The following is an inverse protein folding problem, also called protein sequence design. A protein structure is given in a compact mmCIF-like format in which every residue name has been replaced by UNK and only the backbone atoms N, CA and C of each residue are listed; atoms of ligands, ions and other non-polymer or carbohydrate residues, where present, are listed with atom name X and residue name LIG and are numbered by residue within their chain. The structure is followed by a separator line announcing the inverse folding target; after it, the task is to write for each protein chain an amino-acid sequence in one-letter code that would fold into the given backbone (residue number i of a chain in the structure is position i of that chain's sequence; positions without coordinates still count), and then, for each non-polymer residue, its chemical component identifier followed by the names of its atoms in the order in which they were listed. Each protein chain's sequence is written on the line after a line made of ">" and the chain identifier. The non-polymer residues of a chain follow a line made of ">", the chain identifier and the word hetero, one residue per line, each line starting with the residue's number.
data_IF_379304834343
#
_entry.id   IF_379304834343
#
_cell.length_a   1.000
_cell.length_b   1.000
_cell.length_c   1.000
_cell.angle_alpha   90.00
_cell.angle_beta   90.00
_cell.angle_gamma   90.00
#
_symmetry.space_group_name_H-M   'P 1'
#
loop_
_entity.id
_entity.type
_entity.pdbx_description
1 polymer ?
#
# COMPACT_ATOMS: atom_id res chain seq x y z
N UNK A 1 -20.20 -5.50 -13.97
CA UNK A 1 -19.45 -4.22 -14.26
C UNK A 1 -18.32 -3.75 -12.98
N UNK A 2 -17.18 -3.50 -13.56
CA UNK A 2 -16.28 -2.95 -12.45
C UNK A 2 -16.77 -1.70 -11.93
N UNK A 3 -17.01 -1.59 -10.51
CA UNK A 3 -17.47 -0.28 -9.74
C UNK A 3 -16.37 0.90 -10.36
N UNK A 4 -16.98 1.94 -10.32
CA UNK A 4 -16.26 3.37 -10.59
C UNK A 4 -15.62 3.52 -9.04
N UNK A 5 -14.09 4.20 -9.39
CA UNK A 5 -14.23 4.74 -7.86
C UNK A 5 -14.55 5.74 -7.42
N UNK A 6 -15.68 6.65 -8.09
CA UNK A 6 -16.35 7.56 -7.50
C UNK A 6 -17.49 7.02 -7.51
N UNK A 7 -18.06 6.20 -7.58
CA UNK A 7 -19.41 5.56 -7.16
C UNK A 7 -19.01 4.54 -6.06
N UNK A 8 -17.68 4.01 -6.06
CA UNK A 8 -17.83 3.02 -4.44
C UNK A 8 -17.60 3.39 -2.75
N UNK A 9 -18.51 2.53 -2.22
CA UNK A 9 -18.33 3.13 -0.80
C UNK A 9 -16.88 3.54 -0.54
N UNK A 10 -17.07 4.39 0.87
CA UNK A 10 -15.31 4.25 1.29
C UNK A 10 -14.52 3.22 1.80
N UNK A 11 -15.51 1.87 1.86
CA UNK A 11 -13.84 0.43 2.08
C UNK A 11 -13.39 0.18 1.00
N UNK A 12 -14.44 0.26 -0.19
CA UNK A 12 -13.83 0.15 -1.51
C UNK A 12 -12.79 0.49 -1.93
N UNK A 13 -13.18 2.12 -1.78
CA UNK A 13 -12.20 2.86 -2.47
C UNK A 13 -10.88 2.63 -1.65
N UNK A 14 -10.91 2.69 -0.22
CA UNK A 14 -9.92 1.90 0.45
C UNK A 14 -8.78 0.96 0.26
N UNK A 15 -10.00 0.14 -0.58
CA UNK A 15 -9.34 -1.24 -1.11
C UNK A 15 -8.62 -1.46 -2.64
N UNK A 16 -9.23 -0.30 -3.66
CA UNK A 16 -8.87 0.47 -4.32
C UNK A 16 -7.35 0.78 -4.47
N UNK A 17 -7.32 1.69 -3.68
CA UNK A 17 -6.39 2.25 -3.05
C UNK A 17 -5.46 1.19 -2.73
N UNK A 18 -5.53 0.75 -1.91
CA UNK A 18 -4.11 -0.61 -1.60
C UNK A 18 -3.83 -1.32 -2.63
N UNK A 19 -4.97 -2.09 -3.45
CA UNK A 19 -4.58 -2.60 -4.69
C UNK A 19 -3.56 -1.85 -5.93
N UNK A 20 -3.77 -0.69 -5.77
CA UNK A 20 -3.08 0.18 -6.53
C UNK A 20 -1.87 0.78 -5.80
N UNK A 21 -1.82 0.95 -4.71
CA UNK A 21 -0.66 1.43 -3.81
C UNK A 21 0.65 -0.40 -3.28
N UNK A 22 0.19 -1.00 -3.72
CA UNK A 22 0.79 -2.77 -3.76
C UNK A 22 1.72 -3.12 -5.63
N UNK A 23 0.92 -2.47 -6.59
CA UNK A 23 1.65 -2.21 -7.63
C UNK A 23 2.34 -0.83 -7.98
N UNK A 24 2.34 0.24 -7.81
CA UNK A 24 3.25 1.60 -7.44
C UNK A 24 3.97 1.29 -6.63
N UNK A 25 4.29 0.90 -5.33
CA UNK A 25 5.29 0.68 -4.47
C UNK A 25 6.53 -0.49 -4.41
N UNK A 26 5.75 -1.33 -5.32
CA UNK A 26 6.73 -2.61 -5.30
C UNK A 26 7.83 -1.94 -6.64
N UNK A 27 8.95 -1.45 -6.35
CA UNK A 27 10.39 -0.88 -7.40
C UNK A 27 11.55 -1.45 -6.96
N UNK A 28 11.68 -2.21 -6.51
CA UNK A 28 13.02 -3.14 -6.28
C UNK A 28 13.38 -3.37 -4.96
N UNK A 29 14.57 -3.56 -4.87
CA UNK A 29 15.26 -3.66 -3.65
C UNK A 29 15.28 -3.01 -2.47
N UNK A 30 15.34 -1.31 -2.62
CA UNK A 30 15.07 -0.05 -1.83
C UNK A 30 13.29 0.13 -1.68
N UNK A 31 12.53 -0.35 -2.14
CA UNK A 31 11.04 -0.28 -1.83
C UNK A 31 10.45 -1.81 -2.45
N UNK A 32 10.02 -1.95 -2.07
CA UNK A 32 9.33 -3.34 -1.63
C UNK A 32 7.59 -3.54 -0.64
N UNK A 33 7.22 -4.35 -1.76
CA UNK A 33 5.79 -4.57 -0.97
C UNK A 33 5.69 -6.08 -0.83
N UNK A 34 5.06 -6.55 0.68
CA UNK A 34 5.02 -7.92 0.82
C UNK A 34 4.48 -7.62 2.41
N UNK A 35 4.36 -9.09 3.15
CA UNK A 35 3.65 -9.33 4.28
C UNK A 35 5.13 -9.81 5.29
N UNK A 36 4.67 -10.02 6.48
CA UNK A 36 5.90 -10.40 7.08
C UNK A 36 5.28 -11.67 7.46
N UNK A 37 4.55 -12.47 7.19
CA UNK A 37 3.59 -14.04 7.16
C UNK A 37 2.43 -13.88 6.47
N UNK A 38 2.43 -15.35 5.84
CA UNK A 38 1.14 -16.39 5.64
C UNK A 38 0.27 -15.54 6.24
N UNK A 39 -1.15 -14.47 5.89
CA UNK A 39 -2.16 -13.95 6.47
C UNK A 39 -2.36 -12.76 7.15
N UNK A 40 -1.09 -12.38 6.95
CA UNK A 40 -0.74 -10.98 8.16
C UNK A 40 -0.86 -10.02 7.12
N UNK A 41 -1.19 -8.69 7.52
CA UNK A 41 -1.58 -7.38 6.77
C UNK A 41 -0.20 -7.29 5.83
N UNK A 42 -0.63 -6.60 4.22
CA UNK A 42 0.49 -5.68 3.64
C UNK A 42 1.19 -4.82 3.85
N UNK A 43 2.52 -4.69 3.62
CA UNK A 43 3.33 -3.45 4.32
C UNK A 43 4.14 -3.15 2.79
N UNK A 44 3.99 -1.47 2.75
CA UNK A 44 5.48 -1.57 2.14
C UNK A 44 6.79 -1.59 2.90
N UNK A 45 7.82 -2.07 2.61
CA UNK A 45 8.76 -1.55 2.94
C UNK A 45 10.29 -1.07 2.44
N UNK A 46 10.69 0.04 2.85
CA UNK A 46 11.91 0.65 2.85
C UNK A 46 13.21 0.76 3.52
N UNK A 47 14.00 0.82 2.91
CA UNK A 47 15.40 0.59 3.37
C UNK A 47 15.78 1.95 3.73
N UNK A 48 16.21 1.96 4.90
CA UNK A 48 16.48 3.29 5.65
C UNK A 48 17.61 4.19 4.99
N UNK A 49 18.74 3.46 4.07
CA UNK A 49 20.11 4.27 3.07
C UNK A 49 20.28 3.11 2.35
N UNK A 50 20.85 3.58 0.89
CA UNK A 50 21.31 2.39 0.17
C UNK A 50 22.47 1.50 0.75
N UNK A 51 21.74 0.24 0.11
CA UNK A 51 22.49 -0.95 0.74
C UNK A 51 22.16 -1.33 2.09
N UNK A 52 21.34 -0.76 2.42
CA UNK A 52 20.70 -1.33 3.94
C UNK A 52 20.07 -2.59 3.82
N UNK A 53 20.47 -2.89 5.19
CA UNK A 53 19.71 -4.24 5.61
C UNK A 53 18.68 -4.15 6.11
N UNK A 54 18.50 -2.52 7.35
CA UNK A 54 17.18 -2.01 7.88
C UNK A 54 16.38 -1.74 7.01
N UNK A 55 15.26 -2.27 7.52
CA UNK A 55 13.91 -2.04 6.48
C UNK A 55 13.06 -1.31 7.83
N UNK A 56 12.52 0.24 7.00
CA UNK A 56 10.94 0.27 8.18
C UNK A 56 9.76 -0.07 7.07
N UNK A 57 9.16 -0.76 8.06
CA UNK A 57 7.40 -0.96 7.01
C UNK A 57 6.45 0.08 7.37
N UNK A 58 5.41 0.23 6.58
CA UNK A 58 4.37 0.90 6.80
C UNK A 58 3.28 0.34 5.96
N UNK A 59 2.16 0.16 7.25
CA UNK A 59 0.62 -0.44 6.31
C UNK A 59 0.24 0.23 5.29
N UNK A 60 0.05 -0.62 4.22
CA UNK A 60 -0.71 -0.45 3.30
C UNK A 60 -2.17 0.10 3.10
N UNK A 61 -2.59 -0.32 3.91
CA UNK A 61 -4.11 0.06 4.63
C UNK A 61 -4.23 1.19 5.03
N UNK A 62 -3.18 1.52 6.19
CA UNK A 62 -3.42 2.89 6.59
C UNK A 62 -2.79 3.92 5.56
N UNK A 63 -1.88 3.77 4.86
CA UNK A 63 -1.40 4.60 3.66
C UNK A 63 -2.67 4.57 3.04
N UNK A 64 -3.56 4.01 2.50
CA UNK A 64 -4.33 4.32 1.66
C UNK A 64 -6.30 4.29 2.23
N UNK A 65 -6.10 4.63 3.58
CA UNK A 65 -7.00 5.27 4.29
C UNK A 65 -6.47 6.94 4.04
N UNK A 66 -5.31 7.35 4.47
CA UNK A 66 -5.02 8.33 4.53
C UNK A 66 -4.71 9.16 3.33
N UNK A 67 -4.69 8.42 2.17
CA UNK A 67 -4.82 9.05 1.00
C UNK A 67 -6.39 8.91 0.20
N UNK A 68 -7.02 8.05 1.00
CA UNK A 68 -8.98 8.42 0.87
C UNK A 68 -8.96 9.54 0.95
N UNK A 69 -8.59 9.86 2.54
CA UNK A 69 -9.13 11.56 2.84
C UNK A 69 -8.75 12.48 1.99
N UNK A 70 -7.63 12.29 1.36
CA UNK A 70 -7.30 13.61 0.72
C UNK A 70 -7.39 13.74 -0.71
N UNK A 71 -8.03 12.27 -1.59
CA UNK A 71 -8.72 11.91 -2.52
C UNK A 71 -10.09 12.97 -2.48
N UNK A 72 -10.57 13.65 -3.68
CA UNK A 72 -11.88 14.69 -3.70
C UNK A 72 -12.97 13.54 -3.63
#
# INVERSE_FOLDING_TARGET
>A
MRQSFATACIAQRIQMIEEALEKVLDRGPEMSVGSFGPGEAIHVFVIEAPFSDTRTAYSLHTLARELEVLLP
#
